data_IF_637389368969
#
_entry.id   IF_637389368969
#
_cell.length_a   1.000
_cell.length_b   1.000
_cell.length_c   1.000
_cell.angle_alpha   90.00
_cell.angle_beta   90.00
_cell.angle_gamma   90.00
#
_symmetry.space_group_name_H-M   'P 1'
#
loop_
_entity.id
_entity.type
_entity.pdbx_description
1 polymer ?
#
# COMPACT_ATOMS: atom_id res chain seq x y z
N UNK A 1 -15.61 -10.86 -4.81
CA UNK A 1 -14.93 -10.41 -3.36
C UNK A 1 -14.10 -10.22 -3.03
N UNK A 2 -12.68 -10.52 -2.87
CA UNK A 2 -11.38 -9.56 -2.20
C UNK A 2 -10.99 -8.59 -3.10
N UNK A 3 -11.02 -8.97 -4.69
CA UNK A 3 -10.59 -7.16 -5.08
C UNK A 3 -11.80 -6.63 -5.53
N UNK A 4 -13.13 -7.05 -5.14
CA UNK A 4 -14.45 -5.98 -4.76
C UNK A 4 -13.91 -5.43 -3.41
N UNK A 5 -14.01 -5.83 -2.67
CA UNK A 5 -14.06 -5.66 -1.24
C UNK A 5 -12.64 -4.20 -1.04
N UNK A 6 -11.60 -4.73 -1.41
CA UNK A 6 -10.53 -3.60 -1.25
C UNK A 6 -10.15 -2.62 -2.88
N UNK A 7 -11.63 -2.40 -3.64
CA UNK A 7 -11.47 -1.64 -4.53
C UNK A 7 -10.18 -1.74 -6.01
N UNK A 8 -9.82 -3.06 -5.80
CA UNK A 8 -8.99 -3.41 -7.12
C UNK A 8 -9.11 -3.55 -8.17
N UNK A 9 -9.02 -2.17 -8.52
CA UNK A 9 -9.15 -2.37 -11.01
C UNK A 9 -7.71 -2.86 -11.55
N UNK A 10 -6.81 -3.00 -10.84
CA UNK A 10 -5.38 -3.05 -11.41
C UNK A 10 -4.29 -3.79 -10.58
N UNK A 11 -4.08 -4.62 -11.66
CA UNK A 11 -2.27 -5.65 -11.11
C UNK A 11 -0.95 -4.73 -11.48
N UNK A 12 -0.55 -4.72 -11.06
CA UNK A 12 -0.27 -4.79 -9.33
C UNK A 12 -0.34 -3.59 -8.54
N UNK A 13 -1.08 -3.98 -7.57
CA UNK A 13 -1.68 -2.68 -6.19
C UNK A 13 -1.30 -3.52 -5.37
N UNK A 14 -0.70 -2.35 -4.47
CA UNK A 14 0.12 -2.45 -2.97
C UNK A 14 -0.91 -2.09 -1.95
N UNK A 15 -1.59 -2.27 -0.89
CA UNK A 15 -1.60 -1.93 0.47
C UNK A 15 -0.85 -1.45 1.41
N UNK A 16 -1.08 -0.85 2.43
CA UNK A 16 -0.16 -0.42 3.66
C UNK A 16 -0.67 -0.65 4.46
N UNK A 17 -1.27 -1.93 5.34
CA UNK A 17 -1.67 -2.16 6.88
C UNK A 17 -0.63 -2.47 7.86
N UNK A 18 -1.44 -1.87 9.17
CA UNK A 18 -0.67 -1.83 10.47
C UNK A 18 -1.84 -2.26 11.47
N UNK A 19 -1.25 -3.51 11.95
CA UNK A 19 -2.74 -3.91 12.57
C UNK A 19 -4.38 -4.17 12.48
N UNK A 20 -3.91 -4.34 11.33
CA UNK A 20 -5.35 -4.74 10.35
C UNK A 20 -5.76 -3.61 9.72
N UNK A 21 -5.35 -2.52 9.90
CA UNK A 21 -6.20 -1.14 9.55
C UNK A 21 -4.89 -0.73 8.45
N UNK A 22 -5.20 0.40 7.04
CA UNK A 22 -5.19 0.78 6.21
C UNK A 22 -4.21 2.12 6.88
N UNK A 23 -2.59 2.47 6.55
CA UNK A 23 -2.31 3.27 7.17
C UNK A 23 -1.88 4.22 6.19
N UNK A 24 -1.78 4.18 4.93
CA UNK A 24 -1.33 5.38 3.96
C UNK A 24 -2.15 4.30 2.67
N UNK A 25 -2.71 5.70 1.26
CA UNK A 25 -3.11 4.93 0.60
C UNK A 25 -2.35 4.28 -0.80
N UNK A 26 -3.78 3.21 -0.93
CA UNK A 26 -2.65 1.95 -1.78
C UNK A 26 -1.73 2.86 -3.42
N UNK A 27 -0.82 2.30 -3.24
CA UNK A 27 0.06 2.25 -4.91
C UNK A 27 -0.97 0.90 -5.88
N UNK A 28 -0.80 1.71 -7.06
CA UNK A 28 -1.54 1.53 -7.85
C UNK A 28 -0.37 1.18 -9.52
N UNK A 29 0.08 0.03 -9.74
CA UNK A 29 0.86 0.01 -10.93
C UNK A 29 2.50 -0.32 -10.05
N UNK A 30 3.61 -0.47 -11.19
CA UNK A 30 4.41 -1.41 -10.66
C UNK A 30 5.87 -0.29 -10.45
N UNK A 31 5.45 1.19 -9.93
CA UNK A 31 6.50 2.24 -9.25
C UNK A 31 7.17 1.89 -8.45
N UNK A 32 8.77 1.16 -8.75
CA UNK A 32 9.41 0.70 -7.71
C UNK A 32 9.64 1.65 -6.40
N UNK A 33 10.40 3.03 -6.89
CA UNK A 33 10.92 4.03 -6.74
C UNK A 33 9.54 4.64 -4.98
N UNK A 34 8.89 4.73 -5.81
CA UNK A 34 7.71 5.03 -4.98
C UNK A 34 7.17 4.34 -4.03
N UNK A 35 6.51 3.05 -4.44
CA UNK A 35 7.00 1.69 -3.22
C UNK A 35 8.00 1.91 -2.10
N UNK A 36 8.93 1.78 -2.48
CA UNK A 36 10.14 1.86 -1.99
C UNK A 36 10.53 3.33 -0.66
N UNK A 37 9.70 4.32 -1.15
CA UNK A 37 9.89 5.85 -0.09
C UNK A 37 8.47 5.69 0.25
N UNK A 38 7.51 4.84 -0.16
CA UNK A 38 5.91 5.15 0.99
C UNK A 38 6.65 3.90 2.47
N UNK A 39 7.45 2.89 1.70
CA UNK A 39 7.60 1.75 2.75
C UNK A 39 8.67 2.36 3.75
N UNK A 40 9.48 2.98 3.79
CA UNK A 40 10.84 3.68 4.11
C UNK A 40 9.63 4.88 4.93
N UNK A 41 8.97 5.71 4.72
CA UNK A 41 7.91 6.58 5.66
C UNK A 41 7.42 5.70 6.56
N UNK A 42 7.04 4.72 6.48
CA UNK A 42 5.81 3.90 7.30
C UNK A 42 6.72 3.59 8.76
N UNK A 43 7.95 2.83 8.06
CA UNK A 43 9.32 2.23 8.89
C UNK A 43 9.13 3.31 9.79
N UNK A 44 9.72 4.57 9.65
CA UNK A 44 10.60 5.51 9.85
C UNK A 44 9.31 6.04 10.91
N UNK A 45 8.59 6.54 10.79
CA UNK A 45 6.77 7.19 11.46
C UNK A 45 6.96 6.38 12.53
N UNK A 46 7.30 4.74 12.53
CA UNK A 46 6.81 4.33 14.09
C UNK A 46 7.70 4.09 15.13
N UNK A 47 8.92 5.05 14.76
CA UNK A 47 9.98 5.08 15.88
C UNK A 47 9.74 6.12 16.35
#
# INVERSE_FOLDING_TARGET
EFSSTWDIHATPTFFFLKDGVQVADKLVGANKTELLTRITSLVDSTT
#
